data_IF_882867473703
#
_entry.id   IF_882867473703
#
_cell.length_a   1.000
_cell.length_b   1.000
_cell.length_c   1.000
_cell.angle_alpha   90.00
_cell.angle_beta   90.00
_cell.angle_gamma   90.00
#
_symmetry.space_group_name_H-M   'P 1'
#
loop_
_entity.id
_entity.type
_entity.pdbx_description
1 polymer ?
#
# COMPACT_ATOMS: atom_id res chain seq x y z
N UNK A 1 -27.35 34.56 -34.72
CA UNK A 1 -26.08 34.79 -34.98
C UNK A 1 -25.16 33.83 -33.92
N UNK A 2 -24.01 33.14 -34.41
CA UNK A 2 -23.59 32.38 -33.68
C UNK A 2 -21.51 32.55 -33.28
N UNK A 3 -21.94 32.92 -31.91
CA UNK A 3 -20.65 33.57 -31.12
C UNK A 3 -19.45 32.60 -31.55
N UNK A 4 -18.43 33.10 -32.24
CA UNK A 4 -16.95 31.98 -32.24
C UNK A 4 -16.39 31.84 -30.80
N UNK A 5 -16.00 30.53 -31.21
CA UNK A 5 -15.47 30.30 -29.91
C UNK A 5 -13.68 30.91 -30.00
N UNK A 6 -13.37 31.44 -28.41
CA UNK A 6 -12.13 32.02 -28.35
C UNK A 6 -11.00 31.13 -28.93
N UNK A 7 -9.70 31.58 -29.30
CA UNK A 7 -8.52 30.83 -29.98
C UNK A 7 -7.40 30.66 -28.79
N UNK A 8 -7.65 29.44 -28.69
CA UNK A 8 -7.03 28.82 -27.62
C UNK A 8 -7.48 28.41 -26.32
N UNK A 9 -8.68 27.80 -26.29
CA UNK A 9 -8.67 27.21 -24.85
C UNK A 9 -7.08 26.60 -24.43
N UNK A 10 -6.54 27.03 -23.75
CA UNK A 10 -5.41 25.86 -22.72
C UNK A 10 -6.08 24.78 -22.24
N UNK A 11 -5.66 23.60 -22.69
CA UNK A 11 -6.15 22.64 -21.94
C UNK A 11 -6.07 22.88 -20.08
N UNK A 12 -7.06 22.55 -19.40
CA UNK A 12 -6.98 22.64 -18.07
C UNK A 12 -5.57 22.00 -17.78
N UNK A 13 -4.78 22.08 -16.95
CA UNK A 13 -3.96 21.53 -16.33
C UNK A 13 -3.78 20.59 -15.27
N UNK A 14 -4.63 19.60 -15.85
CA UNK A 14 -5.73 18.68 -14.87
C UNK A 14 -5.15 16.82 -15.31
N UNK A 15 -5.02 16.39 -13.98
CA UNK A 15 -5.51 14.81 -14.28
C UNK A 15 -6.79 14.37 -15.30
N UNK A 16 -6.74 13.69 -15.76
CA UNK A 16 -8.34 13.65 -16.49
C UNK A 16 -8.90 12.24 -15.55
N UNK A 17 -10.41 12.62 -15.30
CA UNK A 17 -11.07 12.18 -14.50
C UNK A 17 -10.94 11.18 -14.92
N UNK A 18 -10.66 9.74 -13.91
CA UNK A 18 -10.62 7.86 -14.48
C UNK A 18 -11.69 7.38 -13.86
N UNK A 19 -12.71 8.10 -13.26
CA UNK A 19 -13.76 7.46 -12.35
C UNK A 19 -13.39 6.71 -11.16
N UNK A 20 -11.91 6.82 -10.74
CA UNK A 20 -11.62 6.27 -9.27
C UNK A 20 -11.53 7.51 -8.19
N UNK A 21 -10.88 8.56 -9.21
CA UNK A 21 -10.94 10.10 -8.10
C UNK A 21 -12.44 10.50 -7.38
N UNK A 22 -12.00 10.77 -6.53
CA UNK A 22 -13.35 11.47 -6.08
C UNK A 22 -13.95 12.71 -6.77
N UNK A 23 -14.80 12.44 -7.26
CA UNK A 23 -16.11 13.48 -8.02
C UNK A 23 -16.02 15.09 -7.43
N UNK A 24 -16.41 15.17 -6.40
CA UNK A 24 -16.37 16.45 -5.74
C UNK A 24 -15.08 17.19 -5.98
N UNK A 25 -13.35 16.20 -5.59
CA UNK A 25 -12.51 16.89 -5.46
C UNK A 25 -11.95 17.29 -7.04
N UNK A 26 -12.64 16.71 -7.82
CA UNK A 26 -12.47 16.74 -9.35
C UNK A 26 -13.45 18.15 -9.75
N UNK A 27 -14.34 18.46 -9.66
CA UNK A 27 -15.25 19.33 -9.52
C UNK A 27 -14.68 20.75 -8.91
N UNK A 28 -14.39 20.63 -7.74
CA UNK A 28 -13.30 22.04 -6.84
C UNK A 28 -12.25 22.33 -7.68
N UNK A 29 -11.58 21.32 -7.71
CA UNK A 29 -10.32 21.77 -8.86
C UNK A 29 -10.63 22.04 -10.22
N UNK A 30 -11.56 21.47 -11.15
CA UNK A 30 -11.79 22.05 -12.16
C UNK A 30 -12.52 23.80 -11.67
N UNK A 31 -13.25 23.59 -10.88
CA UNK A 31 -13.53 25.54 -10.92
C UNK A 31 -13.28 25.92 -10.62
N UNK A 32 -12.24 25.90 -9.50
CA UNK A 32 -10.93 26.81 -9.33
C UNK A 32 -10.17 27.23 -10.60
N UNK A 33 -9.91 26.54 -11.79
CA UNK A 33 -9.19 26.17 -12.66
C UNK A 33 -10.05 27.87 -14.00
N UNK A 34 -11.37 27.36 -13.97
CA UNK A 34 -12.12 27.88 -14.76
C UNK A 34 -12.59 29.42 -14.04
N UNK A 35 -12.72 29.45 -13.10
CA UNK A 35 -12.97 30.71 -12.40
C UNK A 35 -11.84 31.56 -12.64
N UNK A 36 -10.35 31.81 -12.65
CA UNK A 36 -9.35 32.30 -12.95
C UNK A 36 -9.07 32.19 -14.08
N UNK A 37 -10.33 31.29 -15.18
CA UNK A 37 -10.05 32.19 -16.52
C UNK A 37 -11.37 32.50 -16.70
N UNK A 38 -11.55 33.00 -16.02
CA UNK A 38 -13.25 33.88 -16.54
C UNK A 38 -14.26 33.16 -17.22
N UNK A 39 -14.27 31.91 -17.30
CA UNK A 39 -15.03 31.44 -18.42
C UNK A 39 -16.64 31.26 -17.82
N UNK A 40 -17.40 31.60 -19.34
CA UNK A 40 -19.06 31.75 -18.41
C UNK A 40 -19.32 30.48 -18.49
N UNK A 41 -20.56 30.21 -18.05
CA UNK A 41 -21.29 28.46 -17.71
C UNK A 41 -21.24 27.76 -18.54
N UNK A 42 -21.75 28.40 -20.02
CA UNK A 42 -21.83 27.47 -21.39
C UNK A 42 -20.63 26.82 -21.53
N UNK A 43 -19.37 27.74 -21.56
CA UNK A 43 -17.88 27.50 -21.71
C UNK A 43 -17.74 26.51 -20.76
N UNK A 44 -17.66 26.33 -19.49
CA UNK A 44 -17.18 25.77 -18.43
C UNK A 44 -18.01 24.71 -18.53
N UNK A 45 -19.23 24.12 -18.97
CA UNK A 45 -20.07 22.63 -19.08
C UNK A 45 -19.26 22.21 -20.65
N UNK A 46 -18.48 22.72 -21.77
CA UNK A 46 -17.91 22.19 -23.06
C UNK A 46 -16.85 21.85 -22.44
N UNK A 47 -16.04 23.09 -21.84
CA UNK A 47 -14.57 22.67 -21.03
C UNK A 47 -14.64 21.01 -20.27
N UNK A 48 -15.41 21.21 -19.36
CA UNK A 48 -15.22 19.72 -18.46
C UNK A 48 -15.55 18.57 -19.43
N UNK A 49 -16.15 18.14 -20.75
CA UNK A 49 -15.50 17.14 -21.40
C UNK A 49 -14.05 16.64 -21.39
N UNK A 50 -12.99 17.92 -21.74
CA UNK A 50 -11.64 17.51 -21.82
C UNK A 50 -11.07 17.04 -20.80
N UNK A 51 -11.45 17.46 -19.27
CA UNK A 51 -11.53 16.55 -18.35
C UNK A 51 -11.59 15.41 -18.18
N UNK A 52 -12.47 14.45 -18.92
CA UNK A 52 -13.24 13.14 -18.51
C UNK A 52 -12.06 12.01 -19.53
N UNK A 53 -12.37 11.06 -19.23
CA UNK A 53 -12.30 9.58 -19.75
C UNK A 53 -12.85 8.51 -19.33
N UNK A 54 -13.04 7.58 -20.35
CA UNK A 54 -13.84 6.29 -20.10
C UNK A 54 -14.93 6.00 -20.04
N UNK A 55 -15.52 6.05 -19.21
CA UNK A 55 -16.71 6.25 -18.71
C UNK A 55 -17.71 7.44 -18.25
N UNK A 56 -16.84 8.41 -17.71
CA UNK A 56 -17.06 9.74 -17.48
C UNK A 56 -17.20 10.66 -18.99
N UNK A 57 -16.67 10.38 -20.06
CA UNK A 57 -16.35 11.05 -20.78
C UNK A 57 -17.87 10.48 -21.50
N UNK A 58 -18.12 9.06 -21.42
CA UNK A 58 -19.04 8.17 -22.13
C UNK A 58 -20.39 8.75 -21.80
N UNK A 59 -20.50 8.63 -20.27
CA UNK A 59 -21.90 9.48 -19.60
C UNK A 59 -21.97 11.01 -20.36
N UNK A 60 -20.90 12.13 -20.40
CA UNK A 60 -21.49 12.98 -20.36
C UNK A 60 -21.29 13.04 -22.15
N UNK A 61 -21.36 12.35 -22.78
CA UNK A 61 -21.93 12.83 -24.16
C UNK A 61 -23.35 11.95 -24.30
N UNK A 62 -23.93 11.52 -23.38
CA UNK A 62 -25.21 11.05 -23.05
C UNK A 62 -26.22 11.70 -22.65
N UNK A 63 -25.39 12.95 -22.32
CA UNK A 63 -26.35 14.07 -21.56
C UNK A 63 -26.64 15.31 -22.82
N UNK A 64 -28.48 14.97 -23.02
CA UNK A 64 -28.91 15.67 -23.61
C UNK A 64 -28.33 16.79 -24.19
N UNK A 65 -28.00 17.32 -25.71
CA UNK A 65 -27.52 18.64 -26.03
C UNK A 65 -27.92 19.78 -26.16
N UNK A 66 -28.78 20.17 -24.74
CA UNK A 66 -29.61 21.28 -24.85
C UNK A 66 -29.87 21.31 -23.16
N UNK A 67 -29.88 20.33 -22.33
CA UNK A 67 -30.52 20.34 -20.64
C UNK A 67 -29.65 20.95 -19.68
N UNK A 68 -28.39 21.28 -19.98
CA UNK A 68 -27.46 21.59 -19.43
C UNK A 68 -26.73 22.64 -20.09
N UNK A 69 -27.33 24.04 -19.32
CA UNK A 69 -27.20 25.56 -19.81
C UNK A 69 -25.79 25.95 -18.69
N UNK A 70 -26.57 25.61 -17.35
CA UNK A 70 -25.31 26.41 -16.47
C UNK A 70 -24.49 25.10 -15.98
N UNK A 71 -23.40 25.74 -15.30
CA UNK A 71 -21.87 24.90 -14.44
C UNK A 71 -22.58 24.18 -13.12
N UNK A 72 -23.62 24.91 -12.95
CA UNK A 72 -24.48 24.35 -11.00
C UNK A 72 -24.89 22.98 -11.93
N UNK A 73 -26.08 23.19 -12.89
CA UNK A 73 -26.53 22.01 -13.12
C UNK A 73 -25.75 20.78 -13.55
N UNK A 74 -24.47 20.90 -14.63
CA UNK A 74 -23.70 19.77 -14.98
C UNK A 74 -22.84 19.30 -13.69
N UNK A 75 -22.57 20.53 -12.34
CA UNK A 75 -21.99 19.54 -11.70
C UNK A 75 -23.29 19.03 -10.96
N UNK A 76 -24.21 19.59 -10.36
CA UNK A 76 -25.24 18.82 -9.57
C UNK A 76 -25.65 17.29 -10.20
N UNK A 77 -25.29 17.26 -11.56
CA UNK A 77 -25.80 15.78 -12.44
C UNK A 77 -24.61 14.93 -12.11
N UNK A 78 -23.35 15.40 -12.54
CA UNK A 78 -22.41 14.94 -12.51
C UNK A 78 -21.69 14.13 -10.93
N UNK A 79 -22.12 14.91 -10.05
CA UNK A 79 -21.83 14.64 -8.41
C UNK A 79 -22.92 13.41 -8.24
N UNK A 80 -23.94 13.53 -8.49
CA UNK A 80 -25.09 12.16 -8.45
C UNK A 80 -24.82 11.25 -9.12
N UNK A 81 -24.18 11.10 -10.28
CA UNK A 81 -23.63 10.00 -11.44
C UNK A 81 -22.94 9.50 -10.61
N UNK A 82 -21.37 10.45 -10.31
CA UNK A 82 -20.15 9.75 -10.08
C UNK A 82 -19.98 9.73 -8.37
N UNK A 83 -20.69 10.06 -7.79
CA UNK A 83 -20.90 9.99 -6.16
C UNK A 83 -21.54 8.76 -5.39
N UNK A 84 -22.10 8.15 -6.33
CA UNK A 84 -22.99 7.22 -6.09
C UNK A 84 -22.03 5.86 -5.90
N UNK A 85 -20.81 5.88 -6.57
CA UNK A 85 -20.04 4.94 -6.42
C UNK A 85 -18.68 4.90 -5.07
N UNK A 86 -18.68 5.82 -4.90
CA UNK A 86 -17.74 6.60 -3.94
C UNK A 86 -18.53 6.81 -2.12
N UNK A 87 -20.14 7.23 -2.45
CA UNK A 87 -20.68 7.64 -1.50
C UNK A 87 -21.55 6.24 -1.06
N UNK A 88 -21.17 5.15 -1.45
CA UNK A 88 -21.36 3.79 -0.61
C UNK A 88 -20.51 4.20 0.44
N UNK A 89 -20.98 5.14 1.68
CA UNK A 89 -20.31 5.45 2.93
C UNK A 89 -20.06 3.97 3.40
N UNK A 90 -19.62 3.04 3.99
CA UNK A 90 -19.03 1.89 5.00
C UNK A 90 -20.50 2.72 5.64
N UNK A 91 -21.27 1.63 6.43
CA UNK A 91 -22.00 1.60 7.79
C UNK A 91 -20.70 1.23 8.76
N UNK A 92 -20.83 1.41 9.90
CA UNK A 92 -19.81 0.90 11.00
C UNK A 92 -19.75 -0.62 11.22
N UNK A 93 -21.02 -0.82 10.81
CA UNK A 93 -21.40 -2.51 10.61
C UNK A 93 -20.40 -3.01 9.59
N UNK A 94 -19.87 -2.83 8.70
CA UNK A 94 -18.75 -2.82 7.91
C UNK A 94 -17.90 -3.12 8.38
N UNK A 95 -17.02 -2.55 9.37
CA UNK A 95 -15.89 -2.89 10.11
C UNK A 95 -15.91 -4.09 10.68
N UNK A 96 -17.24 -4.62 11.01
CA UNK A 96 -17.48 -6.16 11.32
C UNK A 96 -16.76 -7.26 10.86
N UNK A 97 -16.96 -7.32 9.12
CA UNK A 97 -16.62 -7.27 8.29
C UNK A 97 -15.27 -7.97 7.39
N UNK A 98 -14.59 -6.84 8.54
CA UNK A 98 -13.27 -6.89 7.83
C UNK A 98 -12.49 -7.95 9.39
N UNK A 99 -12.78 -9.25 9.31
CA UNK A 99 -12.47 -10.05 10.59
C UNK A 99 -10.76 -10.28 9.99
N UNK A 100 -9.95 -10.77 10.91
CA UNK A 100 -8.62 -11.44 10.66
C UNK A 100 -8.98 -12.80 9.94
N UNK A 101 -8.33 -13.36 9.22
CA UNK A 101 -8.73 -14.22 8.44
C UNK A 101 -8.00 -15.40 8.43
N UNK A 102 -8.14 -16.67 8.89
CA UNK A 102 -7.04 -17.60 9.53
C UNK A 102 -6.23 -17.70 8.15
N UNK A 103 -4.49 -17.92 8.79
CA UNK A 103 -3.57 -17.81 8.48
C UNK A 103 -3.26 -16.26 8.02
N UNK A 104 -4.37 -15.35 7.91
CA UNK A 104 -3.41 -13.92 7.68
C UNK A 104 -2.79 -13.40 8.80
N UNK A 105 -1.68 -12.64 8.35
CA UNK A 105 -0.98 -11.86 8.96
C UNK A 105 -1.49 -10.81 10.09
N UNK A 106 -0.87 -10.42 11.19
CA UNK A 106 -1.40 -9.43 11.92
C UNK A 106 -1.17 -8.39 11.13
N UNK A 107 -0.31 -7.82 10.15
CA UNK A 107 0.56 -6.45 9.61
C UNK A 107 -0.57 -6.52 8.39
N UNK A 108 -0.97 -7.47 7.82
CA UNK A 108 -2.12 -7.43 6.07
C UNK A 108 -3.43 -6.67 7.02
N UNK A 109 -3.63 -7.98 8.30
CA UNK A 109 -5.22 -7.41 8.57
C UNK A 109 -5.45 -5.87 9.36
N UNK A 110 -4.05 -5.46 9.63
CA UNK A 110 -4.54 -4.35 10.51
C UNK A 110 -3.99 -3.34 9.30
N UNK A 111 -3.34 -3.51 8.15
CA UNK A 111 -3.59 -2.68 7.28
C UNK A 111 -5.03 -2.09 6.57
N UNK A 112 -5.26 -3.67 6.45
CA UNK A 112 -6.71 -3.81 6.15
C UNK A 112 -7.97 -2.91 6.39
N UNK A 113 -7.60 -3.50 7.95
CA UNK A 113 -8.64 -2.55 8.78
C UNK A 113 -8.43 -1.04 8.85
N UNK A 114 -7.30 -0.67 9.22
CA UNK A 114 -7.10 1.08 9.50
C UNK A 114 -7.35 1.73 8.03
N UNK A 115 -7.34 0.86 6.42
CA UNK A 115 -7.81 1.18 5.34
C UNK A 115 -9.27 1.53 5.14
N UNK A 116 -10.18 0.06 5.62
CA UNK A 116 -11.42 0.27 5.52
C UNK A 116 -11.93 1.53 6.93
N UNK A 117 -11.63 1.53 8.02
CA UNK A 117 -11.98 2.42 8.38
C UNK A 117 -12.28 4.04 8.24
N UNK A 118 -11.31 4.19 7.39
CA UNK A 118 -10.96 5.60 6.72
C UNK A 118 -12.68 5.95 5.74
N UNK A 119 -13.10 4.31 5.43
CA UNK A 119 -14.08 4.84 4.22
C UNK A 119 -15.48 4.37 5.19
N UNK A 120 -15.16 4.77 6.26
CA UNK A 120 -16.17 4.69 7.21
C UNK A 120 -16.70 6.29 7.94
N UNK A 121 -17.50 6.90 7.49
CA UNK A 121 -17.90 8.20 8.35
C UNK A 121 -18.19 8.24 9.29
N UNK A 122 -17.38 9.32 10.43
CA UNK A 122 -18.37 9.22 11.91
C UNK A 122 -17.79 7.96 12.56
N UNK A 123 -17.38 7.81 12.11
CA UNK A 123 -16.75 6.45 13.31
C UNK A 123 -16.39 6.82 14.58
N UNK A 124 -17.15 6.49 15.93
CA UNK A 124 -16.81 7.24 17.01
C UNK A 124 -15.72 5.96 17.36
N UNK A 125 -14.52 6.54 18.10
CA UNK A 125 -13.36 5.63 18.54
C UNK A 125 -13.50 4.69 19.19
N UNK A 126 -14.49 4.94 20.08
CA UNK A 126 -15.25 3.39 20.98
C UNK A 126 -15.63 2.12 19.84
N UNK A 127 -16.36 2.87 18.96
CA UNK A 127 -16.68 1.63 18.44
C UNK A 127 -15.80 1.40 17.14
N UNK A 128 -14.99 1.65 16.69
CA UNK A 128 -13.69 1.50 15.73
C UNK A 128 -12.63 0.21 17.22
N UNK A 129 -12.89 1.12 18.27
CA UNK A 129 -12.02 0.00 19.35
C UNK A 129 -12.55 -1.15 19.71
N UNK A 130 -13.82 -1.26 20.14
CA UNK A 130 -14.86 -2.21 20.46
C UNK A 130 -14.70 -3.25 18.98
N UNK A 131 -14.98 -2.76 17.73
CA UNK A 131 -14.96 -3.70 16.69
C UNK A 131 -13.32 -4.24 16.47
N UNK A 132 -12.30 -3.29 16.43
CA UNK A 132 -11.32 -3.88 16.34
C UNK A 132 -11.17 -5.06 17.11
N UNK A 133 -11.44 -4.65 18.68
CA UNK A 133 -10.70 -5.94 19.78
C UNK A 133 -11.87 -7.40 19.59
N UNK A 134 -12.62 -6.59 18.82
CA UNK A 134 -13.88 -8.05 18.56
C UNK A 134 -13.11 -8.88 17.31
N UNK A 135 -12.90 -8.63 16.09
CA UNK A 135 -12.51 -9.45 15.05
C UNK A 135 -11.02 -9.78 14.71
N UNK A 136 -10.22 -9.51 15.73
CA UNK A 136 -8.81 -9.63 16.08
C UNK A 136 -8.72 -11.29 16.07
N UNK A 137 -7.87 -11.78 15.36
CA UNK A 137 -8.04 -13.52 15.45
C UNK A 137 -6.37 -13.51 16.29
N UNK A 138 -5.36 -12.62 16.82
CA UNK A 138 -4.04 -12.44 17.03
C UNK A 138 -4.11 -12.92 18.59
N UNK A 139 -3.73 -14.16 18.85
CA UNK A 139 -4.38 -14.88 20.45
C UNK A 139 -3.12 -14.03 21.59
N UNK A 140 -1.79 -13.78 21.19
CA UNK A 140 -0.94 -12.95 21.81
C UNK A 140 -1.09 -11.35 22.26
N UNK A 141 -1.83 -10.82 21.32
CA UNK A 141 -2.26 -9.47 21.21
C UNK A 141 -3.82 -9.52 22.05
N UNK A 142 -4.59 -10.28 21.87
CA UNK A 142 -6.13 -11.20 22.51
C UNK A 142 -5.66 -11.34 23.81
N UNK A 143 -4.80 -12.27 24.11
CA UNK A 143 -4.20 -11.76 25.26
C UNK A 143 -3.48 -10.71 26.18
N UNK A 144 -3.08 -9.70 25.23
CA UNK A 144 -2.61 -8.48 25.70
C UNK A 144 -3.51 -7.91 26.17
N UNK A 145 -4.71 -7.48 25.79
CA UNK A 145 -5.58 -6.92 25.81
C UNK A 145 -6.38 -6.96 27.35
N UNK A 146 -6.92 -8.46 27.05
CA UNK A 146 -7.52 -8.90 28.06
C UNK A 146 -6.83 -8.40 29.64
N UNK A 147 -5.31 -8.88 30.00
CA UNK A 147 -4.46 -7.91 31.05
C UNK A 147 -4.17 -6.84 30.83
N UNK A 148 -4.74 -5.99 30.26
CA UNK A 148 -4.14 -4.25 29.98
C UNK A 148 -4.94 -3.54 28.81
N UNK A 149 -6.59 -3.41 29.33
CA UNK A 149 -7.67 -2.70 28.55
C UNK A 149 -7.04 -1.42 28.05
N UNK A 150 -7.27 -1.43 26.53
CA UNK A 150 -7.32 0.27 26.12
C UNK A 150 -8.52 0.60 26.24
N UNK A 151 -8.13 2.46 26.50
CA UNK A 151 -9.03 3.21 26.67
C UNK A 151 -9.39 4.01 25.77
N UNK A 152 -8.67 3.51 24.59
CA UNK A 152 -9.05 4.49 23.03
C UNK A 152 -8.55 3.66 21.99
N UNK A 153 -9.33 3.87 20.46
CA UNK A 153 -9.10 2.75 19.40
C UNK A 153 -7.22 3.34 19.24
N UNK A 154 -6.53 4.59 19.08
CA UNK A 154 -5.18 4.86 19.47
C UNK A 154 -4.20 4.01 20.13
N UNK A 155 -4.51 3.75 21.53
CA UNK A 155 -3.29 2.74 21.92
C UNK A 155 -3.94 1.39 21.63
N UNK A 156 -5.65 1.30 20.80
CA UNK A 156 -5.42 -0.50 20.38
C UNK A 156 -4.42 -0.52 19.71
N UNK A 157 -4.64 0.20 18.10
CA UNK A 157 -4.15 0.29 16.89
C UNK A 157 -2.59 0.43 17.48
N UNK A 158 -1.47 1.19 17.93
CA UNK A 158 -0.18 1.45 18.27
C UNK A 158 0.07 0.27 19.28
N UNK A 159 -0.62 -0.62 19.91
CA UNK A 159 -0.33 -1.85 20.75
C UNK A 159 -0.11 -3.05 19.55
N UNK A 160 -0.99 -3.04 18.55
CA UNK A 160 -0.85 -4.04 17.55
C UNK A 160 0.34 -4.04 16.48
N UNK A 161 0.66 -2.62 16.74
CA UNK A 161 1.58 -2.36 16.00
C UNK A 161 3.36 -2.79 16.41
N UNK A 162 3.18 -2.67 17.49
CA UNK A 162 4.24 -3.35 18.76
C UNK A 162 4.17 -4.87 18.31
N UNK A 163 3.66 -5.93 18.32
CA UNK A 163 3.12 -6.92 18.07
C UNK A 163 3.60 -7.00 16.77
N UNK A 164 3.26 -6.69 15.62
CA UNK A 164 3.77 -5.98 13.96
C UNK A 164 5.15 -6.56 14.01
N UNK A 165 5.75 -5.29 14.79
CA UNK A 165 7.02 -5.59 14.52
C UNK A 165 7.94 -6.78 15.76
N UNK A 166 7.13 -7.23 16.75
CA UNK A 166 7.66 -8.11 17.41
C UNK A 166 7.93 -9.28 16.33
N UNK A 167 6.90 -9.57 15.68
CA UNK A 167 6.81 -10.94 14.55
C UNK A 167 7.61 -10.66 13.82
N UNK A 168 8.00 -9.44 13.15
CA UNK A 168 8.88 -9.24 12.19
C UNK A 168 10.32 -9.64 12.37
N UNK A 169 10.78 -9.06 13.84
CA UNK A 169 12.04 -9.57 14.61
C UNK A 169 12.07 -11.24 14.89
N UNK A 170 11.01 -11.63 15.18
CA UNK A 170 11.05 -13.14 15.08
C UNK A 170 11.28 -13.94 13.75
N UNK A 171 10.56 -13.37 12.54
CA UNK A 171 10.50 -14.27 11.39
C UNK A 171 11.99 -14.25 11.15
N UNK A 172 12.34 -12.89 11.39
CA UNK A 172 13.76 -12.02 10.78
C UNK A 172 15.31 -13.47 11.77
N UNK A 173 14.81 -13.57 12.79
CA UNK A 173 15.48 -13.92 13.39
C UNK A 173 15.52 -16.13 13.32
N UNK A 174 14.59 -16.06 12.92
CA UNK A 174 14.01 -17.37 12.17
C UNK A 174 14.98 -17.51 10.77
N UNK A 175 14.92 -16.95 9.82
CA UNK A 175 15.26 -17.02 8.67
C UNK A 175 16.61 -16.50 8.76
N UNK A 176 17.30 -16.24 10.10
CA UNK A 176 18.90 -16.30 10.07
C UNK A 176 19.76 -17.70 10.39
N UNK A 177 18.40 -18.02 11.61
CA UNK A 177 18.94 -19.49 11.96
C UNK A 177 18.45 -21.28 10.88
N UNK A 178 17.98 -20.11 10.04
CA UNK A 178 17.76 -21.70 8.51
C UNK A 178 18.75 -21.24 7.44
N UNK A 179 19.60 -20.06 7.15
CA UNK A 179 20.70 -20.22 6.70
C UNK A 179 21.45 -20.85 7.18
N UNK A 180 22.12 -20.66 8.84
CA UNK A 180 23.38 -20.84 9.59
C UNK A 180 23.15 -22.16 9.69
N UNK A 181 21.62 -23.46 9.95
CA UNK A 181 21.81 -24.57 9.66
C UNK A 181 21.90 -25.18 7.78
N UNK A 182 21.23 -24.72 7.17
CA UNK A 182 21.23 -25.04 5.74
C UNK A 182 22.80 -25.04 4.98
N UNK A 183 23.32 -23.85 6.19
CA UNK A 183 25.10 -23.53 5.00
C UNK A 183 26.19 -25.25 5.84
N UNK A 184 25.59 -25.22 7.64
CA UNK A 184 26.50 -26.53 8.15
C UNK A 184 25.87 -27.98 7.60
N UNK A 185 24.41 -28.00 7.13
CA UNK A 185 24.79 -29.09 6.80
C UNK A 185 24.97 -29.65 5.76
N UNK A 186 25.47 -28.73 4.74
CA UNK A 186 26.46 -28.67 3.36
C UNK A 186 27.70 -28.89 3.67
N UNK A 187 28.12 -28.50 4.76
CA UNK A 187 29.64 -28.62 4.77
C UNK A 187 29.63 -30.02 5.39
N UNK A 188 28.62 -30.58 5.90
CA UNK A 188 28.86 -31.82 6.91
C UNK A 188 28.78 -32.87 5.69
N UNK A 189 27.69 -32.49 4.66
CA UNK A 189 27.86 -34.19 3.51
C UNK A 189 29.23 -33.86 2.58
N UNK A 190 30.21 -32.74 3.07
CA UNK A 190 31.37 -33.40 1.81
C UNK A 190 32.15 -34.12 3.10
N UNK A 191 32.06 -33.87 3.87
CA UNK A 191 33.25 -34.40 4.89
C UNK A 191 32.72 -36.18 5.21
N UNK A 192 32.12 -36.77 4.60
CA UNK A 192 31.66 -38.28 4.26
C UNK A 192 32.13 -39.43 3.53
N UNK A 193 32.99 -38.83 2.38
CA UNK A 193 34.08 -40.13 1.09
C UNK A 193 35.59 -39.50 1.04
N UNK A 194 36.03 -40.05 1.91
CA UNK A 194 37.33 -40.75 2.04
C UNK A 194 38.03 -41.62 3.13
N UNK A 195 36.83 -42.65 2.49
CA UNK A 195 38.03 -43.83 3.31
C UNK A 195 37.51 -44.93 2.50
N UNK A 196 39.05 -45.36 1.84
CA UNK A 196 39.29 -46.26 1.13
C UNK A 196 40.91 -46.28 1.07
N UNK A 197 41.27 -47.56 1.62
CA UNK A 197 42.82 -47.64 1.57
C UNK A 197 43.74 -48.59 0.39
N UNK A 198 44.73 -48.38 0.24
CA UNK A 198 45.90 -48.95 -0.63
C UNK A 198 47.22 -49.14 0.78
N UNK A 199 47.67 -49.86 0.74
CA UNK A 199 49.32 -50.01 1.02
C UNK A 199 49.89 -49.93 -0.19
N UNK A 200 51.11 -49.49 0.59
CA UNK A 200 52.28 -49.95 -0.64
C UNK A 200 53.51 -49.53 0.59
N UNK A 201 54.74 -49.98 0.45
CA UNK A 201 56.22 -49.67 1.13
C UNK A 201 56.79 -48.73 0.83
N UNK A 202 57.79 -48.43 2.21
CA UNK A 202 58.68 -47.49 2.00
C UNK A 202 59.62 -47.20 0.42
N UNK A 203 60.19 -45.56 0.80
CA UNK A 203 61.50 -45.61 0.23
C UNK A 203 62.10 -43.82 1.15
N UNK A 204 63.12 -44.41 1.51
CA UNK A 204 64.04 -42.71 1.92
C UNK A 204 64.46 -42.35 1.02
N UNK A 205 64.18 -40.71 1.42
CA UNK A 205 65.32 -39.31 1.25
C UNK A 205 65.18 -38.32 2.05
N UNK A 206 66.57 -37.81 2.54
CA UNK A 206 66.83 -36.59 3.49
C UNK A 206 66.27 -35.16 2.18
N UNK A 207 66.28 -34.26 3.23
CA UNK A 207 66.62 -32.65 3.02
C UNK A 207 65.65 -31.98 2.04
N UNK A 208 65.48 -30.69 2.43
CA UNK A 208 66.13 -29.32 2.94
C UNK A 208 65.09 -28.55 3.06
N UNK A 209 65.77 -27.60 4.46
CA UNK A 209 64.79 -26.26 4.72
C UNK A 209 64.63 -25.25 3.51
N UNK A 210 63.71 -24.60 3.70
CA UNK A 210 63.46 -23.07 3.70
C UNK A 210 62.49 -22.50 4.05
N UNK A 211 62.54 -21.29 4.79
CA UNK A 211 61.45 -20.63 5.07
C UNK A 211 60.78 -19.49 4.64
N UNK A 212 59.61 -19.37 5.44
CA UNK A 212 58.69 -18.28 4.67
C UNK A 212 58.40 -17.45 4.14
N UNK A 213 57.67 -16.51 3.88
CA UNK A 213 56.54 -15.69 4.45
C UNK A 213 54.91 -15.69 3.39
N UNK A 214 54.10 -15.23 4.53
CA UNK A 214 53.21 -15.01 4.23
C UNK A 214 52.74 -13.75 3.30
N UNK A 215 51.95 -13.40 2.88
CA UNK A 215 50.89 -12.43 1.89
C UNK A 215 49.68 -12.13 2.65
N UNK A 216 49.70 -10.99 3.67
CA UNK A 216 48.20 -10.37 3.87
C UNK A 216 47.59 -9.62 2.27
N UNK A 217 46.21 -10.47 1.92
CA UNK A 217 45.98 -9.01 0.94
C UNK A 217 44.56 -8.23 1.90
N UNK A 218 45.14 -6.61 1.22
CA UNK A 218 44.60 -5.75 2.36
C UNK A 218 43.30 -5.73 1.26
N UNK A 219 42.56 -5.02 2.29
CA UNK A 219 41.30 -4.83 2.17
C UNK A 219 40.72 -3.44 1.25
N UNK A 220 40.25 -3.00 0.03
CA UNK A 220 40.11 -2.03 -0.61
C UNK A 220 38.76 -1.10 -0.21
N UNK A 221 39.42 -0.07 0.29
CA UNK A 221 38.16 1.24 0.44
C UNK A 221 38.21 1.83 -0.65
N UNK A 222 36.70 2.42 -1.26
CA UNK A 222 36.43 3.28 -2.06
C UNK A 222 35.95 4.21 -1.63
N UNK A 223 36.76 5.12 -1.15
CA UNK A 223 36.36 6.74 -1.79
C UNK A 223 35.89 7.00 -3.31
N UNK A 224 34.49 7.66 -3.31
CA UNK A 224 33.69 8.79 -2.71
C UNK A 224 32.79 8.97 -3.14
#
# INVERSE_FOLDING_TARGET
MAYPLPPKMKKPDMKPYDNFANPIDHIELYEGLMELSAMGDKMKCRAFSVTLKGRARSWYRQLKSKSIALWIQLRKVFINQFSAQHDRKKSDTHLLTIFQEEGESLHEFVGRFVTEKIKVLDCSNDVARMTFMSIINTPNLIQSYALQPKRTYTEAIQRARKYMHAEDVLKYKQLQHQTTTSKHVRARGQSSQSKKSHSGRDDRRKANFDSRPRQECTIPVYDR
#
